data_IF_974220931448
#
_entry.id   IF_974220931448
#
_cell.length_a   1.000
_cell.length_b   1.000
_cell.length_c   1.000
_cell.angle_alpha   90.00
_cell.angle_beta   90.00
_cell.angle_gamma   90.00
#
_symmetry.space_group_name_H-M   'P 1'
#
loop_
_entity.id
_entity.type
_entity.pdbx_description
1 polymer ?
#
# COMPACT_ATOMS: atom_id res chain seq x y z
N UNK A 1 -1.84 -13.50 -18.59
CA UNK A 1 -1.96 -13.72 -17.07
C UNK A 1 -1.51 -11.90 -16.99
N UNK A 2 -2.29 -11.74 -15.82
CA UNK A 2 -1.75 -10.17 -15.51
C UNK A 2 -1.03 -10.28 -14.00
N UNK A 3 -0.27 -8.98 -13.81
CA UNK A 3 0.77 -9.23 -12.82
C UNK A 3 0.36 -7.45 -12.31
N UNK A 4 0.59 -8.41 -11.10
CA UNK A 4 -0.02 -6.80 -9.77
C UNK A 4 1.41 -6.87 -8.80
N UNK A 5 1.94 -6.08 -8.84
CA UNK A 5 3.22 -5.69 -8.34
C UNK A 5 2.39 -4.83 -6.61
N UNK A 6 2.83 -5.16 -5.29
CA UNK A 6 2.52 -4.64 -4.59
C UNK A 6 3.67 -3.90 -3.64
N UNK A 7 3.90 -2.35 -3.52
CA UNK A 7 4.69 -2.57 -2.84
C UNK A 7 4.11 -1.50 -1.04
N UNK A 8 4.27 -1.68 -0.33
CA UNK A 8 4.12 -1.67 1.18
C UNK A 8 5.43 -2.11 2.29
N UNK A 9 4.73 -1.74 3.06
CA UNK A 9 5.26 -1.88 4.70
C UNK A 9 4.90 -3.81 5.17
N UNK A 10 4.71 -3.37 6.66
CA UNK A 10 4.81 -4.87 7.20
C UNK A 10 3.00 -4.87 7.15
N UNK A 11 2.23 -4.04 6.70
CA UNK A 11 0.47 -4.55 6.54
C UNK A 11 0.66 -5.27 5.33
N UNK A 12 1.57 -4.87 4.36
CA UNK A 12 1.54 -5.40 2.95
C UNK A 12 2.46 -6.91 2.58
N UNK A 13 3.69 -6.87 3.62
CA UNK A 13 4.54 -8.30 3.78
C UNK A 13 3.91 -9.32 4.48
N UNK A 14 2.96 -8.67 5.24
CA UNK A 14 1.54 -9.78 5.85
C UNK A 14 2.30 -9.95 7.53
N UNK A 15 3.05 -9.58 8.22
CA UNK A 15 3.70 -9.31 9.23
C UNK A 15 2.77 -9.81 10.32
N UNK A 16 2.76 -11.18 11.34
CA UNK A 16 1.75 -11.27 11.82
C UNK A 16 2.31 -10.39 13.37
N UNK A 17 2.07 -9.83 14.38
CA UNK A 17 2.53 -9.17 15.68
C UNK A 17 2.59 -10.05 16.47
N UNK A 18 1.30 -11.03 16.49
CA UNK A 18 1.87 -12.53 17.52
C UNK A 18 3.26 -13.39 17.51
N UNK A 19 3.82 -13.17 16.56
CA UNK A 19 4.81 -14.08 16.52
C UNK A 19 6.31 -13.28 17.09
N UNK A 20 6.72 -14.02 17.99
CA UNK A 20 8.08 -13.55 18.57
C UNK A 20 9.24 -13.91 17.99
N UNK A 21 9.06 -13.90 16.66
CA UNK A 21 10.28 -14.05 15.84
C UNK A 21 9.77 -13.61 14.16
N UNK A 22 8.91 -12.50 14.77
CA UNK A 22 8.77 -11.89 13.25
C UNK A 22 8.08 -12.52 12.04
N UNK A 23 7.33 -13.63 12.06
CA UNK A 23 6.60 -14.66 10.73
C UNK A 23 6.03 -13.60 10.54
N UNK A 24 5.47 -14.47 9.41
CA UNK A 24 4.26 -13.58 8.77
C UNK A 24 2.76 -14.72 8.67
N UNK A 25 1.77 -13.89 8.80
CA UNK A 25 0.63 -14.81 8.77
C UNK A 25 0.78 -16.13 7.64
N UNK A 26 0.25 -17.08 7.36
CA UNK A 26 -0.29 -18.23 6.55
C UNK A 26 -0.26 -17.40 5.02
N UNK A 27 -0.15 -17.76 4.09
CA UNK A 27 -0.69 -17.51 2.76
C UNK A 27 -2.06 -17.17 2.61
N UNK A 28 -2.91 -18.64 3.28
CA UNK A 28 -4.17 -18.33 2.49
C UNK A 28 -4.91 -16.75 3.53
N UNK A 29 -4.25 -15.91 4.51
CA UNK A 29 -4.37 -14.97 5.18
C UNK A 29 -4.37 -13.57 4.48
N UNK A 30 -3.07 -13.89 4.16
CA UNK A 30 -2.43 -12.37 3.66
C UNK A 30 -3.30 -12.34 2.70
N UNK A 31 -3.70 -10.52 2.92
CA UNK A 31 -4.52 -10.10 1.56
C UNK A 31 -4.13 -9.63 -0.05
N UNK A 32 -2.64 -10.17 0.21
CA UNK A 32 -1.71 -10.09 -1.34
C UNK A 32 -2.12 -11.62 -1.52
N UNK A 33 -2.21 -12.45 -0.86
CA UNK A 33 -2.59 -14.00 -1.62
C UNK A 33 -4.02 -14.45 -1.84
N UNK A 34 -4.71 -13.42 -1.00
CA UNK A 34 -6.02 -13.64 -1.11
C UNK A 34 -6.77 -12.96 -2.59
N UNK A 35 -5.94 -11.77 -3.02
CA UNK A 35 -6.37 -11.58 -4.36
C UNK A 35 -6.20 -12.06 -5.63
N UNK A 36 -5.37 -13.53 -5.03
CA UNK A 36 -4.55 -14.06 -6.58
C UNK A 36 -5.63 -15.07 -6.71
N UNK A 37 -6.00 -15.43 -7.97
CA UNK A 37 -6.60 -15.74 -8.86
C UNK A 37 -5.44 -16.61 -10.10
N UNK A 38 -6.23 -17.91 -11.03
CA UNK A 38 -5.63 -18.51 -11.92
C UNK A 38 -4.93 -17.86 -12.79
N UNK A 39 -5.67 -16.30 -13.34
CA UNK A 39 -5.17 -15.06 -14.32
C UNK A 39 -3.88 -13.91 -13.68
N UNK A 40 -4.01 -14.55 -12.25
CA UNK A 40 -3.43 -13.50 -11.64
C UNK A 40 -1.96 -13.58 -10.77
N UNK A 41 -1.06 -12.97 -11.14
CA UNK A 41 -0.02 -13.40 -10.56
C UNK A 41 0.28 -11.81 -9.34
N UNK A 42 0.57 -12.11 -8.26
CA UNK A 42 0.66 -11.45 -7.07
C UNK A 42 2.33 -11.10 -6.90
N UNK A 43 2.94 -9.94 -6.69
CA UNK A 43 4.05 -10.16 -6.58
C UNK A 43 4.33 -9.17 -5.52
N UNK A 44 4.38 -9.99 -3.94
CA UNK A 44 4.34 -8.89 -2.83
C UNK A 44 5.90 -8.40 -2.44
N UNK A 45 6.08 -7.04 -2.56
CA UNK A 45 7.41 -6.24 -2.19
C UNK A 45 7.06 -5.36 -0.99
N UNK A 46 6.45 -5.87 -0.06
CA UNK A 46 6.44 -5.53 1.25
C UNK A 46 7.44 -5.92 2.21
N UNK A 47 7.89 -4.62 2.96
CA UNK A 47 9.39 -5.47 3.71
C UNK A 47 8.65 -4.30 5.34
N UNK A 48 9.11 -4.88 6.47
CA UNK A 48 8.63 -4.74 7.54
C UNK A 48 9.18 -3.54 7.79
N UNK A 49 8.64 -2.07 8.29
CA UNK A 49 9.49 -0.37 9.04
C UNK A 49 9.19 -0.06 7.54
N UNK A 50 8.97 -0.86 6.61
CA UNK A 50 9.40 -0.01 5.64
C UNK A 50 8.78 1.32 5.10
N UNK A 51 9.48 2.70 5.83
CA UNK A 51 8.88 3.94 5.19
C UNK A 51 8.92 4.46 3.62
N UNK A 52 8.14 5.63 2.93
CA UNK A 52 8.40 5.61 1.71
C UNK A 52 9.67 6.02 1.34
N UNK A 53 10.32 5.57 0.15
CA UNK A 53 11.47 5.41 -0.07
C UNK A 53 11.56 6.85 -0.33
N UNK A 54 13.34 7.92 -0.11
CA UNK A 54 13.75 8.95 -0.54
C UNK A 54 14.38 8.86 -2.00
N UNK A 55 14.44 9.79 -2.71
CA UNK A 55 14.87 9.92 -3.97
C UNK A 55 16.14 8.85 -4.05
N UNK A 56 16.96 9.22 -3.28
CA UNK A 56 18.41 8.86 -3.37
C UNK A 56 18.72 6.82 -3.15
N UNK A 57 17.00 6.19 -2.95
CA UNK A 57 16.62 5.02 -3.16
C UNK A 57 15.79 4.89 -4.66
N UNK A 58 15.73 5.19 -5.13
CA UNK A 58 14.97 5.32 -6.63
C UNK A 58 15.61 4.81 -7.64
N UNK A 59 17.09 4.72 -7.39
CA UNK A 59 17.65 3.54 -8.62
C UNK A 59 17.79 2.30 -8.03
N UNK A 60 16.93 2.33 -6.62
CA UNK A 60 16.81 0.74 -6.14
C UNK A 60 15.69 0.23 -6.54
N UNK A 61 14.80 0.95 -6.01
CA UNK A 61 13.31 0.51 -6.51
C UNK A 61 13.20 0.34 -8.03
N UNK A 62 13.51 1.35 -9.18
CA UNK A 62 13.65 1.73 -10.40
C UNK A 62 13.72 0.16 -11.09
N UNK A 63 14.94 -0.10 -10.41
CA UNK A 63 15.80 -1.74 -11.10
C UNK A 63 14.80 -2.76 -10.66
N UNK A 64 14.18 -2.77 -9.57
CA UNK A 64 13.32 -4.00 -9.03
C UNK A 64 12.28 -3.81 -10.04
N UNK A 65 11.78 -2.54 -10.10
CA UNK A 65 10.27 -2.24 -10.85
C UNK A 65 10.74 -3.29 -12.65
N UNK A 66 11.97 -3.01 -13.27
CA UNK A 66 12.32 -3.34 -14.04
C UNK A 66 12.57 -4.47 -14.74
N UNK A 67 13.07 -5.33 -13.20
CA UNK A 67 12.91 -7.09 -13.21
C UNK A 67 11.57 -7.93 -13.09
N UNK A 68 10.71 -7.28 -12.81
CA UNK A 68 9.76 -7.80 -13.07
C UNK A 68 9.06 -6.96 -14.22
N UNK A 69 8.62 -6.48 -15.49
CA UNK A 69 8.10 -6.10 -16.25
C UNK A 69 7.90 -7.43 -17.16
N UNK A 70 7.07 -7.58 -17.86
CA UNK A 70 6.01 -6.10 -17.49
C UNK A 70 4.84 -6.32 -16.67
N UNK A 71 4.37 -5.18 -16.08
CA UNK A 71 3.49 -5.06 -15.09
C UNK A 71 2.34 -5.05 -15.16
N UNK A 72 0.67 -5.14 -14.75
CA UNK A 72 -0.68 -4.54 -15.42
C UNK A 72 -1.17 -3.60 -14.16
N UNK A 73 -0.08 -3.87 -12.80
CA UNK A 73 -1.01 -3.06 -11.90
C UNK A 73 0.29 -2.94 -10.33
N UNK A 74 0.06 -1.85 -10.10
CA UNK A 74 1.02 -1.44 -9.06
C UNK A 74 0.38 -0.33 -8.24
N UNK A 75 0.59 -1.14 -6.79
CA UNK A 75 -0.17 -0.65 -5.38
C UNK A 75 0.98 -0.64 -4.49
N UNK A 76 0.80 0.96 -4.34
CA UNK A 76 1.40 1.57 -3.36
C UNK A 76 0.56 1.83 -2.06
N UNK A 77 1.14 1.28 -0.84
CA UNK A 77 0.85 1.74 0.54
C UNK A 77 1.50 1.91 1.24
N UNK A 78 2.17 2.87 1.75
CA UNK A 78 2.95 3.29 2.57
C UNK A 78 2.50 4.62 3.18
N UNK A 79 3.41 4.61 4.20
CA UNK A 79 3.25 5.92 5.18
C UNK A 79 2.89 5.97 6.66
N UNK A 80 2.71 4.82 6.99
CA UNK A 80 2.30 4.47 8.60
C UNK A 80 3.53 4.44 9.39
N UNK A 81 4.87 4.24 8.61
CA UNK A 81 6.20 3.79 9.11
C UNK A 81 6.32 5.41 9.49
N UNK A 82 6.64 6.46 7.87
CA UNK A 82 6.85 7.89 8.16
C UNK A 82 6.40 8.57 9.55
N UNK A 83 4.92 8.43 9.74
CA UNK A 83 4.17 8.87 10.88
C UNK A 83 5.27 8.41 12.07
N UNK A 84 5.24 7.22 12.16
CA UNK A 84 5.77 6.75 13.83
C UNK A 84 7.74 6.93 13.68
N UNK A 85 8.13 7.23 12.85
CA UNK A 85 9.60 8.34 12.86
C UNK A 85 9.15 9.75 12.90
N UNK A 86 8.04 10.52 13.06
CA UNK A 86 7.91 11.84 12.82
C UNK A 86 7.98 12.62 12.12
N UNK A 87 7.92 11.56 10.93
CA UNK A 87 7.54 12.63 9.40
C UNK A 87 6.17 13.50 9.23
N UNK A 88 6.48 14.85 8.70
CA UNK A 88 5.07 15.43 8.97
C UNK A 88 4.44 15.36 7.36
N UNK A 89 3.13 15.58 7.49
CA UNK A 89 2.23 15.35 6.75
C UNK A 89 2.76 16.20 5.30
N UNK A 90 3.21 17.30 5.41
CA UNK A 90 3.88 17.66 4.74
C UNK A 90 4.95 17.18 3.93
N UNK A 91 5.76 16.26 4.24
CA UNK A 91 7.47 16.00 4.40
C UNK A 91 6.62 14.44 3.51
N UNK A 92 5.98 14.04 4.50
CA UNK A 92 4.64 12.27 3.95
C UNK A 92 4.97 12.83 2.12
N UNK A 93 3.76 14.23 2.13
CA UNK A 93 2.96 13.98 0.80
C UNK A 93 3.95 14.60 -0.21
N UNK A 94 5.49 15.23 -0.56
CA UNK A 94 6.16 15.02 -0.74
C UNK A 94 7.10 13.66 -1.29
N UNK A 95 7.86 13.21 -0.41
CA UNK A 95 7.78 11.80 -0.56
C UNK A 95 7.49 10.97 -1.29
N UNK A 96 6.19 11.03 -1.20
CA UNK A 96 5.18 9.96 -1.98
C UNK A 96 4.76 10.84 -2.88
N UNK A 97 4.89 11.91 -3.67
CA UNK A 97 4.62 12.50 -5.09
C UNK A 97 5.93 12.02 -5.55
N UNK A 98 6.67 12.30 -5.30
CA UNK A 98 8.42 11.78 -5.79
C UNK A 98 8.79 10.34 -6.17
N UNK A 99 7.77 9.50 -5.23
CA UNK A 99 8.19 7.71 -5.27
C UNK A 99 7.21 7.83 -6.39
N UNK A 100 6.11 7.75 -5.91
CA UNK A 100 5.11 7.53 -7.35
C UNK A 100 5.19 7.79 -8.51
N UNK A 101 5.72 9.21 -8.66
CA UNK A 101 6.37 9.54 -9.80
C UNK A 101 6.91 9.01 -10.63
N UNK A 102 8.33 8.35 -10.04
CA UNK A 102 8.93 7.50 -10.05
C UNK A 102 8.56 6.01 -10.56
N UNK A 103 7.73 5.45 -9.78
CA UNK A 103 6.79 4.57 -10.35
C UNK A 103 6.31 4.03 -11.55
N UNK A 104 5.46 5.73 -11.98
CA UNK A 104 4.90 5.64 -13.10
C UNK A 104 5.93 6.35 -14.33
N UNK A 105 7.33 6.72 -14.02
CA UNK A 105 7.85 6.78 -15.00
C UNK A 105 8.74 5.60 -15.34
N UNK A 106 8.87 4.45 -14.82
CA UNK A 106 9.49 3.34 -14.74
C UNK A 106 8.61 2.46 -15.15
N UNK A 107 7.57 2.60 -15.16
CA UNK A 107 6.35 1.42 -15.60
C UNK A 107 5.01 2.14 -15.85
N UNK A 108 5.63 2.87 -17.50
CA UNK A 108 4.24 3.66 -18.13
C UNK A 108 2.83 3.11 -18.19
N UNK A 109 3.18 1.87 -18.65
CA UNK A 109 2.16 0.78 -18.99
C UNK A 109 1.36 0.69 -18.37
N UNK A 110 2.04 0.76 -16.81
CA UNK A 110 0.84 -0.20 -15.65
C UNK A 110 -0.11 0.91 -15.03
N UNK A 111 -1.25 0.15 -14.54
CA UNK A 111 -2.28 0.87 -13.82
C UNK A 111 -1.44 1.11 -12.32
N UNK A 112 -1.89 1.91 -11.71
CA UNK A 112 -0.88 2.42 -10.52
C UNK A 112 -2.32 2.73 -9.43
N UNK A 113 -1.87 2.12 -8.41
CA UNK A 113 -3.15 2.36 -7.13
C UNK A 113 -2.74 2.57 -6.22
N UNK A 114 -2.72 4.20 -5.75
CA UNK A 114 -2.02 4.53 -4.60
C UNK A 114 -3.00 4.88 -3.50
N UNK A 115 -2.69 3.48 -2.43
CA UNK A 115 -3.81 3.31 -1.03
C UNK A 115 -3.02 3.92 -0.01
N UNK A 116 -3.67 4.63 0.35
CA UNK A 116 -3.98 5.43 1.81
C UNK A 116 -4.26 3.96 2.69
N UNK A 117 -3.26 4.19 4.11
CA UNK A 117 -3.58 3.24 4.58
C UNK A 117 -4.73 3.19 5.66
N UNK A 118 -5.60 1.90 6.42
CA UNK A 118 -6.42 2.62 7.58
C UNK A 118 -6.05 3.54 8.78
N UNK A 119 -6.97 4.26 9.23
CA UNK A 119 -6.42 4.71 10.52
C UNK A 119 -6.14 3.89 11.18
N UNK A 120 -5.26 4.13 11.59
CA UNK A 120 -4.35 3.79 13.53
C UNK A 120 -5.61 4.10 14.66
N UNK A 121 -5.15 3.18 15.37
CA UNK A 121 -6.29 2.74 16.24
C UNK A 121 -5.06 2.42 18.23
N UNK A 122 -6.08 3.47 18.78
CA UNK A 122 -5.36 2.88 20.08
C UNK A 122 -4.89 1.87 20.39
N UNK A 123 -3.68 1.37 20.73
CA UNK A 123 -3.15 0.08 21.14
C UNK A 123 -1.45 -0.09 21.53
N UNK A 124 -1.19 -0.96 21.58
CA UNK A 124 0.41 -1.45 22.53
C UNK A 124 1.30 -0.13 21.66
N UNK A 125 1.42 0.15 20.36
CA UNK A 125 2.44 0.80 19.64
C UNK A 125 1.41 2.31 19.13
N UNK A 126 0.26 2.31 19.69
CA UNK A 126 -0.24 3.87 19.43
C UNK A 126 -0.53 4.23 20.84
N UNK A 127 -0.16 5.03 21.70
CA UNK A 127 -0.19 5.27 22.64
C UNK A 127 -1.10 6.49 23.10
N UNK A 128 -1.28 8.09 21.60
CA UNK A 128 -1.78 8.99 21.57
C UNK A 128 -2.74 9.28 20.53
N UNK A 129 -3.38 10.08 20.83
CA UNK A 129 -4.23 10.59 19.80
C UNK A 129 -4.25 11.16 18.72
N UNK A 130 -2.55 11.79 18.63
CA UNK A 130 -1.78 12.50 17.81
C UNK A 130 -1.57 12.01 16.82
N UNK A 131 -1.23 10.90 16.83
CA UNK A 131 -0.80 9.97 15.85
C UNK A 131 -2.16 9.30 14.98
N UNK A 132 -2.86 8.58 15.66
CA UNK A 132 -4.61 8.57 15.49
C UNK A 132 -4.70 9.32 14.19
N UNK A 133 -4.95 10.55 15.04
CA UNK A 133 -5.34 11.88 13.81
C UNK A 133 -4.70 11.97 12.84
N UNK A 134 -2.84 11.88 12.76
CA UNK A 134 -2.36 12.45 11.78
C UNK A 134 -2.78 11.13 10.95
N UNK A 135 -2.77 9.77 11.15
CA UNK A 135 -3.11 9.12 9.94
C UNK A 135 -4.55 9.13 9.41
N UNK A 136 -5.46 10.15 10.40
CA UNK A 136 -6.45 9.89 9.30
C UNK A 136 -6.32 10.87 8.44
N UNK A 137 -5.68 11.75 8.53
CA UNK A 137 -5.12 12.79 7.45
C UNK A 137 -4.60 12.34 6.35
N UNK A 138 -3.94 11.18 5.74
CA UNK A 138 -3.10 10.50 4.93
C UNK A 138 -4.40 10.45 3.38
N UNK A 139 -5.78 10.28 4.01
CA UNK A 139 -6.80 10.06 2.95
C UNK A 139 -6.61 10.97 1.95
N UNK A 140 -6.87 12.46 2.73
CA UNK A 140 -7.10 13.44 1.73
C UNK A 140 -5.39 13.88 1.01
N UNK A 141 -4.60 13.61 1.81
CA UNK A 141 -2.73 14.10 1.57
C UNK A 141 -3.01 12.94 0.44
N UNK A 142 -2.78 11.97 0.48
CA UNK A 142 -3.17 10.67 -0.74
C UNK A 142 -3.60 11.25 -2.50
N UNK A 143 -5.04 11.76 -2.02
CA UNK A 143 -6.02 11.70 -3.09
C UNK A 143 -5.99 12.67 -4.06
N UNK A 144 -5.24 13.92 -3.31
CA UNK A 144 -4.66 14.99 -3.63
C UNK A 144 -3.15 14.55 -4.61
N UNK A 145 -2.52 13.98 -4.01
CA UNK A 145 -1.50 13.10 -5.20
C UNK A 145 -1.61 12.31 -6.63
N UNK A 146 -2.67 11.54 -6.11
CA UNK A 146 -3.26 10.91 -7.49
C UNK A 146 -4.33 11.54 -8.14
N UNK A 147 -4.88 12.44 -8.30
CA UNK A 147 -5.18 13.46 -8.60
C UNK A 147 -4.22 14.79 -9.41
N UNK A 148 -3.88 15.11 -8.74
CA UNK A 148 -1.87 15.79 -9.25
C UNK A 148 -1.20 14.75 -10.54
N UNK A 149 -1.20 13.00 -10.44
CA UNK A 149 -0.30 12.64 -10.98
C UNK A 149 -1.43 11.43 -11.88
N UNK A 150 -2.82 12.00 -11.87
CA UNK A 150 -3.33 10.98 -13.00
C UNK A 150 -3.39 9.41 -12.64
N UNK A 151 -3.25 8.94 -11.50
CA UNK A 151 -3.38 8.14 -11.32
C UNK A 151 -4.13 7.65 -9.65
N UNK A 152 -4.95 6.26 -9.94
CA UNK A 152 -5.87 5.62 -8.68
C UNK A 152 -5.50 5.82 -7.72
N UNK A 153 -6.46 6.16 -7.31
CA UNK A 153 -7.05 6.41 -5.51
C UNK A 153 -7.56 5.64 -5.02
N UNK A 154 -7.16 5.37 -3.65
CA UNK A 154 -7.99 3.95 -2.75
C UNK A 154 -7.72 4.31 -1.32
N UNK A 155 -9.15 4.47 -0.14
CA UNK A 155 -8.65 4.58 1.12
C UNK A 155 -9.17 3.36 1.66
N UNK A 156 -8.18 2.96 2.18
CA UNK A 156 -8.44 1.71 3.12
C UNK A 156 -8.97 2.00 4.36
N UNK A 157 -9.34 2.97 4.93
CA UNK A 157 -9.94 3.75 5.72
C UNK A 157 -11.89 3.15 5.68
N UNK A 158 -11.82 3.15 4.56
CA UNK A 158 -13.63 3.17 3.95
C UNK A 158 -13.14 1.30 4.19
N UNK A 159 -12.91 0.53 4.41
CA UNK A 159 -13.13 -0.79 4.38
C UNK A 159 -13.01 -1.68 5.36
N UNK A 160 -13.44 -0.88 6.84
CA UNK A 160 -13.16 -1.80 7.96
C UNK A 160 -12.36 -2.46 8.11
N UNK A 161 -11.13 -2.00 7.94
CA UNK A 161 -9.83 -3.01 8.16
C UNK A 161 -9.76 -3.04 9.72
N UNK A 162 -9.76 -4.38 10.24
CA UNK A 162 -10.01 -4.54 11.52
C UNK A 162 -8.00 -4.53 11.93
N UNK A 163 -7.81 -4.21 13.02
CA UNK A 163 -5.98 -4.08 13.32
C UNK A 163 -6.12 -5.35 14.60
N UNK A 164 -5.01 -5.23 14.96
CA UNK A 164 -4.29 -5.95 16.28
C UNK A 164 -3.98 -5.32 17.40
N UNK A 165 -3.95 -5.85 18.67
CA UNK A 165 -4.25 -5.03 19.51
C UNK A 165 -2.47 -4.16 19.82
N UNK A 166 -1.59 -4.00 18.64
CA UNK A 166 -0.96 -2.78 18.07
C UNK A 166 -1.30 -1.81 18.06
N UNK A 167 -2.48 -1.58 17.54
CA UNK A 167 -3.03 -0.54 16.76
C UNK A 167 -2.85 0.22 15.48
N UNK A 168 -1.52 -1.33 14.69
CA UNK A 168 -1.47 -1.03 13.27
C UNK A 168 -1.83 -2.24 12.67
N UNK A 169 -0.74 -3.49 12.39
CA UNK A 169 -0.51 -4.35 11.80
C UNK A 169 -2.07 -4.98 11.74
N UNK A 170 -2.99 -5.11 10.96
CA UNK A 170 -3.30 -5.80 9.87
C UNK A 170 -3.84 -7.40 11.20
N UNK A 171 -5.49 -7.69 11.62
CA UNK A 171 -5.62 -9.00 11.95
C UNK A 171 -5.80 -9.47 11.12
N UNK A 172 -6.27 -10.71 11.11
CA UNK A 172 -6.74 -11.81 9.98
C UNK A 172 -7.59 -11.13 9.79
N UNK A 173 -8.74 -10.73 9.99
CA UNK A 173 -10.01 -9.97 9.27
C UNK A 173 -9.65 -8.63 8.74
N UNK A 174 -8.48 -8.10 9.53
CA UNK A 174 -8.37 -6.86 8.54
C UNK A 174 -7.72 -7.45 7.15
N UNK A 175 -7.08 -8.37 7.12
CA UNK A 175 -6.70 -8.82 5.64
C UNK A 175 -7.87 -9.14 5.16
N UNK A 176 -8.56 -9.80 5.54
CA UNK A 176 -9.71 -10.11 4.91
C UNK A 176 -10.27 -8.96 4.00
N UNK A 177 -10.56 -8.01 4.86
CA UNK A 177 -11.49 -6.64 5.08
C UNK A 177 -10.63 -6.10 4.07
N UNK A 178 -8.97 -6.14 3.72
CA UNK A 178 -8.57 -5.02 3.09
C UNK A 178 -8.69 -6.04 1.88
N UNK A 179 -8.52 -7.25 1.05
CA UNK A 179 -8.16 -8.19 0.40
C UNK A 179 -9.70 -7.87 -0.60
N UNK A 180 -10.89 -7.51 -0.08
CA UNK A 180 -12.10 -7.20 -0.56
C UNK A 180 -12.54 -5.82 -1.07
N UNK A 181 -12.11 -5.01 0.08
CA UNK A 181 -11.78 -3.76 -0.45
C UNK A 181 -11.24 -3.40 -1.81
N UNK A 182 -9.70 -3.65 -1.80
CA UNK A 182 -8.81 -4.05 -3.06
C UNK A 182 -9.32 -4.24 -4.19
N UNK A 183 -10.37 -5.67 -3.96
CA UNK A 183 -10.31 -6.43 -5.26
C UNK A 183 -10.89 -5.58 -6.20
N UNK A 184 -11.86 -4.75 -6.22
CA UNK A 184 -12.60 -4.30 -7.29
C UNK A 184 -11.93 -3.52 -8.22
N UNK A 185 -10.76 -2.61 -7.49
CA UNK A 185 -9.70 -1.73 -8.45
C UNK A 185 -8.58 -2.45 -9.16
N UNK A 186 -8.42 -3.97 -8.45
CA UNK A 186 -7.46 -4.34 -9.23
C UNK A 186 -8.38 -5.54 -10.48
N UNK A 187 -9.40 -5.54 -10.64
CA UNK A 187 -10.56 -6.18 -11.61
C UNK A 187 -11.21 -5.37 -12.70
N UNK A 188 -10.89 -3.73 -12.27
CA UNK A 188 -11.59 -3.53 -13.43
C UNK A 188 -10.00 -3.30 -14.05
N UNK A 189 -10.27 -3.86 -14.97
CA UNK A 189 -9.08 -3.19 -16.43
C UNK A 189 -9.34 -1.71 -16.52
N UNK A 190 -8.03 -0.87 -16.99
CA UNK A 190 -8.34 0.46 -17.63
C UNK A 190 -9.28 0.42 -19.02
N UNK A 191 -10.82 0.92 -18.66
CA UNK A 191 -11.24 0.90 -19.48
C UNK A 191 -10.86 1.58 -20.87
N UNK A 192 -10.87 0.97 -21.71
CA UNK A 192 -10.64 1.28 -23.56
C UNK A 192 -11.62 2.26 -23.41
N UNK A 193 -10.70 3.60 -23.83
CA UNK A 193 -11.97 4.75 -24.11
C UNK A 193 -12.41 4.28 -24.95
N UNK A 194 -13.54 4.62 -25.68
CA UNK A 194 -14.23 4.50 -26.66
C UNK A 194 -13.60 5.65 -28.26
N UNK A 195 -13.20 4.67 -28.57
CA UNK A 195 -12.41 5.06 -29.88
C UNK A 195 -13.53 6.23 -30.56
N UNK A 196 -13.69 7.25 -30.46
CA UNK A 196 -14.13 8.21 -31.04
C UNK A 196 -13.63 8.13 -32.88
#
# INVERSE_FOLDING_TARGET
MRRILCFGDSNTYGYDPRSYIGARYPEGVRWTSLIKNPETEVINCGENGLCIPAEYQFPIYRALLRSYLPISTIIIMLGSNDLFVGTSLAQISEKMTGFAQMVKDAAPESDIILVSPPHMQLGEWVQGQELIKRSSELGSVYRTIADMLAIRFADAAEWHVSLTYDGVHFSEDGHRAFAAGILPFVSESKREEPSL
#
